data_IF_242809691144
#
_entry.id   IF_242809691144
#
_cell.length_a   1.000
_cell.length_b   1.000
_cell.length_c   1.000
_cell.angle_alpha   90.00
_cell.angle_beta   90.00
_cell.angle_gamma   90.00
#
_symmetry.space_group_name_H-M   'P 1'
#
loop_
_entity.id
_entity.type
_entity.pdbx_description
1 polymer ?
#
# COMPACT_ATOMS: atom_id res chain seq x y z
N UNK A 1 -4.67 10.35 -23.03
CA UNK A 1 -4.48 9.62 -23.64
C UNK A 1 -4.94 7.98 -23.18
N UNK A 2 -5.59 7.97 -23.51
CA UNK A 2 -6.60 6.31 -23.23
C UNK A 2 -5.19 4.98 -23.57
N UNK A 3 -5.32 4.33 -22.35
CA UNK A 3 -4.39 3.26 -22.87
C UNK A 3 -5.03 2.04 -23.58
N UNK A 4 -3.98 1.61 -24.53
CA UNK A 4 -4.43 0.39 -24.97
C UNK A 4 -4.43 -1.29 -23.72
N UNK A 5 -5.20 -1.63 -24.19
CA UNK A 5 -5.19 -2.54 -23.22
C UNK A 5 -4.16 -3.65 -23.17
N UNK A 6 -2.62 -3.88 -23.67
CA UNK A 6 -1.75 -4.25 -23.56
C UNK A 6 -0.79 -3.23 -22.82
N UNK A 7 -1.05 -2.04 -23.24
CA UNK A 7 -0.41 -1.08 -22.33
C UNK A 7 -1.16 -0.85 -20.63
N UNK A 8 -2.60 -0.99 -20.75
CA UNK A 8 -3.16 -1.49 -19.05
C UNK A 8 -2.40 -2.89 -18.39
N UNK A 9 -1.67 -3.65 -19.52
CA UNK A 9 -1.11 -4.88 -18.28
C UNK A 9 -0.12 -4.85 -17.97
N UNK A 10 0.40 -4.11 -18.98
CA UNK A 10 2.00 -4.16 -18.82
C UNK A 10 2.23 -2.62 -17.44
N UNK A 11 1.53 -1.58 -17.41
CA UNK A 11 1.34 -1.00 -16.25
C UNK A 11 0.64 -1.53 -14.87
N UNK A 12 -0.45 -2.56 -15.05
CA UNK A 12 -0.50 -3.58 -13.90
C UNK A 12 0.68 -4.19 -13.87
N UNK A 13 1.08 -4.71 -14.40
CA UNK A 13 2.54 -5.83 -13.97
C UNK A 13 3.46 -4.58 -13.50
N UNK A 14 4.06 -3.80 -14.26
CA UNK A 14 4.79 -2.21 -13.31
C UNK A 14 4.20 -2.30 -11.77
N UNK A 15 3.17 -1.74 -11.76
CA UNK A 15 2.45 -1.81 -10.35
C UNK A 15 2.29 -2.73 -9.08
N UNK A 16 2.32 -3.73 -9.83
CA UNK A 16 2.35 -5.03 -8.69
C UNK A 16 4.17 -5.19 -8.62
N UNK A 17 5.33 -5.18 -9.52
CA UNK A 17 6.40 -5.63 -8.97
C UNK A 17 7.37 -4.79 -8.91
N UNK A 18 7.56 -3.39 -9.38
CA UNK A 18 7.95 -1.86 -9.02
C UNK A 18 7.24 -1.38 -7.73
N UNK A 19 6.09 -1.27 -7.05
CA UNK A 19 5.44 -1.31 -6.09
C UNK A 19 5.22 -1.89 -5.10
N UNK A 20 4.06 -2.62 -4.99
CA UNK A 20 3.72 -3.46 -4.21
C UNK A 20 4.61 -4.82 -3.57
N UNK A 21 5.22 -5.37 -4.60
CA UNK A 21 6.43 -6.50 -4.61
C UNK A 21 7.45 -5.78 -3.58
N UNK A 22 7.98 -4.64 -4.35
CA UNK A 22 9.38 -3.70 -3.57
C UNK A 22 8.70 -3.62 -2.02
N UNK A 23 7.28 -2.74 -1.68
CA UNK A 23 6.81 -2.40 -0.60
C UNK A 23 6.84 -3.82 0.44
N UNK A 24 6.57 -4.63 -0.02
CA UNK A 24 6.43 -6.25 0.89
C UNK A 24 7.77 -6.33 1.30
N UNK A 25 8.95 -6.19 0.27
CA UNK A 25 10.41 -6.35 0.69
C UNK A 25 10.91 -4.79 1.64
N UNK A 26 10.30 -4.24 1.64
CA UNK A 26 10.71 -2.74 2.42
C UNK A 26 10.25 -2.62 3.72
N UNK A 27 8.54 -3.71 3.88
CA UNK A 27 8.30 -3.66 5.30
C UNK A 27 9.06 -4.58 5.96
N UNK A 28 9.37 -5.99 5.28
CA UNK A 28 9.90 -6.70 5.96
C UNK A 28 11.48 -6.36 6.10
N UNK A 29 12.17 -5.50 5.64
CA UNK A 29 13.22 -5.25 6.05
C UNK A 29 13.14 -4.01 7.08
N UNK A 30 12.21 -3.30 7.29
CA UNK A 30 11.81 -2.68 8.40
C UNK A 30 11.75 -3.65 9.65
N UNK A 31 10.93 -4.62 9.63
CA UNK A 31 11.11 -5.64 10.63
C UNK A 31 12.48 -6.33 10.96
N UNK A 32 13.21 -6.35 10.24
CA UNK A 32 14.35 -6.72 10.26
C UNK A 32 14.87 -5.38 11.20
N UNK A 33 15.35 -4.26 10.87
CA UNK A 33 15.98 -3.15 11.49
C UNK A 33 15.37 -2.54 12.43
N UNK A 34 14.42 -2.64 12.72
CA UNK A 34 13.37 -2.93 14.43
C UNK A 34 14.13 -3.98 15.40
N UNK A 35 13.83 -5.48 15.17
CA UNK A 35 14.19 -6.28 15.49
C UNK A 35 15.90 -6.28 15.95
N UNK A 36 16.96 -5.43 15.50
CA UNK A 36 18.07 -5.39 15.48
C UNK A 36 18.35 -3.85 15.86
N UNK A 37 17.90 -2.86 16.45
CA UNK A 37 17.61 -1.76 17.33
C UNK A 37 18.28 -0.94 16.50
N UNK A 38 17.85 -0.73 15.28
CA UNK A 38 18.16 0.39 13.91
C UNK A 38 16.76 1.46 13.66
N UNK A 39 16.68 2.07 14.80
CA UNK A 39 15.72 2.80 14.83
C UNK A 39 14.99 3.74 13.53
N UNK A 40 16.67 4.52 13.22
CA UNK A 40 16.05 5.09 12.19
C UNK A 40 15.92 4.49 10.71
N UNK A 41 17.17 3.49 10.61
CA UNK A 41 16.55 2.50 9.14
C UNK A 41 15.05 1.98 9.44
N UNK A 42 14.29 1.82 10.37
CA UNK A 42 13.33 1.03 10.75
C UNK A 42 12.13 1.99 10.23
N UNK A 43 13.08 3.42 10.70
CA UNK A 43 11.53 4.73 9.80
C UNK A 43 11.65 4.76 8.62
N UNK A 44 12.98 4.88 8.28
CA UNK A 44 12.77 4.90 6.65
C UNK A 44 12.62 3.78 6.06
N UNK A 45 12.45 2.63 6.07
CA UNK A 45 12.03 1.58 5.15
C UNK A 45 11.03 1.27 5.72
N UNK A 46 10.31 1.68 6.45
CA UNK A 46 8.80 2.01 6.86
C UNK A 46 7.60 2.70 5.98
N UNK A 47 8.55 4.26 5.64
CA UNK A 47 7.73 5.34 5.16
C UNK A 47 7.77 4.79 3.73
N UNK A 48 9.25 4.22 3.33
CA UNK A 48 9.67 3.55 1.71
C UNK A 48 8.14 2.65 1.30
N UNK A 49 8.09 1.65 2.75
CA UNK A 49 7.41 0.93 2.02
C UNK A 49 5.64 1.19 2.03
N UNK A 50 5.57 2.39 2.98
CA UNK A 50 3.98 2.86 2.66
C UNK A 50 3.94 3.60 1.37
N UNK A 51 4.75 4.32 1.22
CA UNK A 51 4.77 5.20 -0.08
C UNK A 51 4.78 4.20 -1.45
N UNK A 52 5.33 3.14 -1.31
CA UNK A 52 5.53 2.17 -2.76
C UNK A 52 3.72 1.53 -2.14
N UNK A 53 2.80 1.03 -1.23
CA UNK A 53 1.97 0.63 -1.47
C UNK A 53 0.60 1.94 -1.82
N UNK A 54 1.01 3.21 -0.96
CA UNK A 54 0.40 4.56 -1.73
C UNK A 54 0.44 4.28 -3.39
N UNK A 55 0.88 4.05 -4.12
CA UNK A 55 1.89 4.43 -5.39
C UNK A 55 1.55 3.46 -5.88
N UNK A 56 1.01 2.35 -5.44
CA UNK A 56 0.80 0.72 -6.23
C UNK A 56 -0.98 0.60 -6.13
N UNK A 57 -1.09 1.39 -5.01
CA UNK A 57 -2.92 1.67 -5.33
C UNK A 57 -3.16 2.77 -6.07
N UNK A 58 -2.86 3.89 -6.21
CA UNK A 58 -2.55 4.96 -7.54
C UNK A 58 -2.66 4.64 -8.57
N UNK A 59 -1.44 4.15 -9.12
CA UNK A 59 -1.34 2.88 -10.65
C UNK A 59 -2.28 2.26 -10.83
N UNK A 60 -2.75 1.53 -9.82
CA UNK A 60 -3.85 0.57 -10.39
C UNK A 60 -5.02 1.01 -10.97
N UNK A 61 -5.31 2.40 -10.29
CA UNK A 61 -6.49 3.16 -10.87
C UNK A 61 -6.16 4.34 -11.75
N UNK A 62 -5.00 4.41 -12.33
CA UNK A 62 -4.52 4.62 -13.57
C UNK A 62 -4.14 6.25 -12.90
N UNK A 63 -4.04 7.03 -11.29
CA UNK A 63 -3.16 7.85 -11.14
C UNK A 63 -1.89 8.03 -11.16
N UNK A 64 -1.34 8.87 -11.96
CA UNK A 64 -0.18 9.50 -12.02
C UNK A 64 0.24 10.02 -10.71
N UNK A 65 1.55 9.33 -10.46
CA UNK A 65 2.45 9.32 -9.33
C UNK A 65 3.71 10.05 -9.39
N UNK A 66 3.98 10.73 -10.07
CA UNK A 66 5.26 11.69 -10.85
C UNK A 66 5.60 12.92 -9.79
N UNK A 67 4.37 13.63 -9.00
CA UNK A 67 4.85 14.93 -8.88
C UNK A 67 4.44 14.71 -7.49
N UNK A 68 4.13 13.74 -6.66
CA UNK A 68 3.78 12.98 -5.34
C UNK A 68 5.00 12.93 -4.19
N UNK A 69 6.19 12.98 -5.09
CA UNK A 69 7.71 12.70 -4.17
C UNK A 69 7.45 11.61 -3.25
N UNK A 70 7.96 12.43 -2.16
CA UNK A 70 7.62 11.16 -1.10
C UNK A 70 6.60 11.51 0.11
N UNK A 71 5.55 12.42 0.08
CA UNK A 71 4.98 12.77 0.54
C UNK A 71 3.48 11.94 0.46
N UNK A 72 3.70 11.27 1.97
CA UNK A 72 2.45 9.71 2.27
C UNK A 72 0.95 10.62 2.06
N UNK A 73 0.98 11.67 2.95
CA UNK A 73 -0.34 12.17 3.17
C UNK A 73 -0.77 12.98 1.88
N UNK A 74 -0.15 13.43 1.21
CA UNK A 74 -0.65 13.89 -0.34
C UNK A 74 -0.92 12.87 -1.10
N UNK A 75 -0.22 11.93 -0.70
CA UNK A 75 -0.65 10.14 -1.28
C UNK A 75 -2.19 9.84 -1.35
N UNK A 76 -2.49 10.02 0.18
CA UNK A 76 -3.46 9.37 1.51
C UNK A 76 -4.44 10.36 0.50
N UNK A 77 -4.40 11.44 0.40
CA UNK A 77 -5.50 12.28 0.03
C UNK A 77 -5.87 11.84 -1.93
N UNK A 78 -5.00 11.69 -2.12
CA UNK A 78 -5.05 11.42 -3.45
C UNK A 78 -6.19 9.89 -3.83
N UNK A 79 -5.96 9.25 -2.80
CA UNK A 79 -6.43 7.58 -2.87
C UNK A 79 -8.10 7.96 -2.17
N UNK A 80 -8.37 8.87 -1.69
CA UNK A 80 -9.39 9.50 -1.19
C UNK A 80 -10.39 10.02 -2.27
N UNK A 81 -9.74 10.87 -2.87
CA UNK A 81 -10.15 10.72 -3.85
C UNK A 81 -11.23 10.26 -5.41
N UNK A 82 -10.59 9.07 -5.09
CA UNK A 82 -10.90 7.75 -5.64
C UNK A 82 -12.84 7.62 -5.53
N UNK A 83 -13.62 7.66 -6.44
CA UNK A 83 -15.05 7.90 -6.32
C UNK A 83 -15.54 6.36 -5.28
N UNK A 84 -14.78 5.23 -5.84
CA UNK A 84 -15.19 3.98 -5.42
C UNK A 84 -14.27 3.37 -4.39
N UNK A 85 -13.10 4.09 -4.18
CA UNK A 85 -12.03 3.92 -2.59
C UNK A 85 -12.40 3.96 -1.68
N UNK A 86 -12.95 3.62 -0.68
CA UNK A 86 -12.85 4.10 1.02
C UNK A 86 -11.91 4.06 1.41
N UNK A 87 -10.57 4.53 1.46
CA UNK A 87 -9.67 3.97 2.98
C UNK A 87 -10.65 3.29 4.46
N UNK A 88 -10.14 2.29 4.49
CA UNK A 88 -10.48 1.88 5.66
C UNK A 88 -9.42 1.41 6.77
N UNK A 89 -8.62 2.82 7.38
CA UNK A 89 -7.70 2.68 7.88
C UNK A 89 -8.07 3.28 9.77
N UNK A 90 -7.48 2.95 10.70
CA UNK A 90 -7.90 2.99 12.15
C UNK A 90 -7.07 4.83 12.16
N UNK A 91 -7.27 5.13 12.86
CA UNK A 91 -6.77 6.38 13.37
C UNK A 91 -5.29 6.27 13.64
N UNK A 92 -4.99 5.69 14.18
CA UNK A 92 -3.34 5.07 14.36
C UNK A 92 -2.74 4.92 13.57
N UNK A 93 -3.31 4.58 12.46
CA UNK A 93 -2.64 4.10 11.11
C UNK A 93 -3.14 5.51 10.63
N UNK A 94 -3.16 6.38 10.27
CA UNK A 94 -3.55 7.79 9.96
C UNK A 94 -2.49 8.67 10.85
N UNK A 95 -2.45 8.32 12.02
CA UNK A 95 -1.66 9.33 13.00
C UNK A 95 -0.27 8.69 12.80
N UNK A 96 0.33 7.06 12.40
CA UNK A 96 1.45 6.74 12.21
C UNK A 96 2.06 7.12 11.01
N UNK A 97 1.22 7.17 9.75
CA UNK A 97 1.21 7.39 8.23
C UNK A 97 2.05 9.20 8.42
N UNK A 98 1.20 10.00 8.75
CA UNK A 98 1.80 11.75 9.44
C UNK A 98 2.84 11.31 9.89
N UNK A 99 3.61 10.85 10.98
CA UNK A 99 4.63 10.22 11.57
C UNK A 99 5.57 9.72 10.86
N UNK A 100 5.32 9.31 10.19
CA UNK A 100 6.61 8.44 8.57
C UNK A 100 6.61 9.35 8.10
N UNK A 101 6.02 10.08 7.41
CA UNK A 101 5.77 11.22 6.45
C UNK A 101 7.08 12.32 7.26
N UNK A 102 7.23 12.79 8.18
CA UNK A 102 7.95 13.38 9.08
C UNK A 102 9.35 13.09 9.27
N UNK A 103 9.17 12.24 10.31
CA UNK A 103 10.42 11.24 10.71
C UNK A 103 10.82 10.44 9.97
N UNK A 104 10.25 9.35 8.88
CA UNK A 104 10.80 8.81 8.00
C UNK A 104 12.39 9.51 6.98
N UNK A 105 11.95 10.48 6.30
CA UNK A 105 12.80 11.09 5.80
C UNK A 105 13.65 12.12 6.54
N UNK A 106 14.08 11.96 7.81
CA UNK A 106 14.67 12.65 8.68
C UNK A 106 16.13 12.45 9.56
N UNK A 107 16.90 11.68 8.02
CA UNK A 107 17.83 10.85 8.39
C UNK A 107 18.87 11.88 8.91
N UNK A 108 18.98 13.10 8.52
CA UNK A 108 20.34 13.87 9.19
C UNK A 108 20.24 14.66 10.11
N UNK A 109 19.14 14.45 10.95
CA UNK A 109 18.38 15.14 12.42
C UNK A 109 18.84 16.74 12.08
N UNK A 110 17.87 17.16 10.63
CA UNK A 110 17.30 18.20 10.52
C UNK A 110 16.83 18.85 11.25
N UNK A 111 15.28 18.22 11.87
CA UNK A 111 14.96 18.43 12.63
C UNK A 111 14.76 17.26 14.20
N UNK A 112 13.99 17.53 15.28
CA UNK A 112 13.87 16.90 16.31
C UNK A 112 13.71 15.59 16.19
N UNK A 113 14.55 14.55 16.48
CA UNK A 113 14.21 13.10 15.92
C UNK A 113 13.44 12.20 16.88
N UNK A 114 12.09 11.29 17.58
CA UNK A 114 12.34 10.86 18.35
C UNK A 114 11.44 9.65 18.23
N UNK A 115 11.31 8.75 18.89
CA UNK A 115 10.54 7.42 18.45
C UNK A 115 9.35 6.90 19.63
N UNK A 116 8.26 6.46 19.66
CA UNK A 116 7.19 6.63 20.41
C UNK A 116 7.12 4.67 21.47
N UNK A 117 7.73 3.96 20.60
CA UNK A 117 8.01 2.65 21.02
C UNK A 117 7.20 1.36 21.01
N UNK A 118 6.31 1.67 20.08
CA UNK A 118 5.24 0.60 19.54
C UNK A 118 5.00 0.53 18.03
N UNK A 119 6.17 1.62 17.44
CA UNK A 119 5.57 2.01 15.78
C UNK A 119 6.02 0.35 15.14
N UNK A 120 6.30 -0.63 15.49
CA UNK A 120 6.30 -1.91 14.84
C UNK A 120 5.03 -2.54 14.70
N UNK A 121 4.14 -2.31 16.09
CA UNK A 121 2.80 -3.11 16.00
C UNK A 121 1.97 -2.09 14.74
N UNK A 122 2.52 -0.85 14.89
CA UNK A 122 1.99 0.15 13.86
C UNK A 122 1.95 0.34 12.93
N UNK A 123 3.19 0.13 12.46
CA UNK A 123 3.40 -0.42 10.96
C UNK A 123 2.66 -1.65 10.61
N UNK A 124 2.61 -3.04 11.30
CA UNK A 124 2.06 -3.94 10.94
C UNK A 124 0.64 -3.88 10.72
N UNK A 125 -0.14 -2.93 11.59
CA UNK A 125 -1.23 -2.76 11.35
C UNK A 125 -1.84 -1.71 9.95
N UNK A 126 -0.50 -1.07 9.90
CA UNK A 126 -1.03 0.18 8.54
C UNK A 126 -0.22 -0.49 7.17
N UNK A 127 -0.13 -1.27 7.60
CA UNK A 127 0.70 -2.64 6.25
C UNK A 127 -0.33 -3.23 5.74
N UNK A 128 -0.69 -4.07 6.92
CA UNK A 128 -2.19 -4.39 6.68
C UNK A 128 -3.36 -3.77 5.64
N UNK A 129 -3.59 -2.58 6.72
CA UNK A 129 -5.02 -1.88 6.50
C UNK A 129 -4.76 -1.55 4.41
N UNK A 130 -3.55 -0.98 4.24
CA UNK A 130 -3.49 -0.43 3.26
C UNK A 130 -3.31 -1.44 2.24
N UNK A 131 -2.59 -2.56 2.31
CA UNK A 131 -2.01 -3.70 1.72
C UNK A 131 -3.54 -4.66 0.67
N UNK A 132 -4.18 -4.33 1.47
CA UNK A 132 -6.01 -4.58 1.24
C UNK A 132 -6.30 -3.93 -0.28
N UNK A 133 -5.76 -2.86 -0.13
CA UNK A 133 -6.03 -2.38 -1.43
C UNK A 133 -4.88 -2.55 -2.86
N UNK A 134 -4.04 -2.72 -2.05
CA UNK A 134 -3.03 -2.86 -3.63
C UNK A 134 -3.28 -4.23 -4.37
N UNK A 135 -4.07 -4.37 -5.42
CA UNK A 135 -4.80 -4.87 -6.37
C UNK A 135 -5.29 -4.28 -7.48
N UNK A 136 -5.26 -5.03 -8.25
CA UNK A 136 -7.00 -4.48 -9.21
C UNK A 136 -8.07 -4.81 -8.97
N UNK A 137 -8.37 -3.39 -8.62
CA UNK A 137 -9.80 -3.52 -7.97
C UNK A 137 -11.11 -3.62 -9.27
N UNK A 138 -10.92 -2.49 -10.00
CA UNK A 138 -11.89 -2.36 -11.63
C UNK A 138 -11.24 -3.47 -12.69
N UNK A 139 -11.91 -4.30 -13.27
CA UNK A 139 -11.81 -4.90 -14.12
C UNK A 139 -12.80 -6.16 -14.51
N UNK A 140 -12.80 -6.48 -15.77
CA UNK A 140 -14.21 -6.94 -16.17
C UNK A 140 -12.96 -8.88 -16.69
N UNK A 141 -14.33 -9.48 -16.56
CA UNK A 141 -13.73 -10.68 -16.54
C UNK A 141 -15.14 -11.81 -17.59
N UNK A 142 -14.42 -12.33 -18.47
CA UNK A 142 -15.27 -12.63 -19.66
C UNK A 142 -15.62 -14.20 -19.00
N UNK A 143 -16.40 -14.37 -19.16
CA UNK A 143 -17.25 -15.90 -18.65
C UNK A 143 -16.71 -17.14 -19.53
N UNK A 144 -16.74 -18.33 -19.63
CA UNK A 144 -16.96 -19.43 -20.49
C UNK A 144 -18.00 -19.31 -21.95
N UNK A 145 -19.13 -18.89 -20.95
CA UNK A 145 -20.01 -18.38 -22.15
C UNK A 145 -20.07 -17.04 -22.99
N UNK A 146 -19.28 -15.90 -22.74
CA UNK A 146 -18.51 -14.71 -23.03
C UNK A 146 -19.59 -13.63 -22.65
N UNK A 147 -19.86 -13.63 -21.46
CA UNK A 147 -20.35 -13.10 -20.85
C UNK A 147 -19.72 -12.09 -20.01
N UNK A 148 -19.84 -10.50 -19.69
CA UNK A 148 -18.67 -9.66 -19.32
C UNK A 148 -19.50 -9.69 -18.01
N UNK A 149 -18.46 -10.12 -16.48
CA UNK A 149 -18.56 -9.94 -15.77
C UNK A 149 -17.38 -8.46 -15.05
N UNK A 150 -17.91 -7.28 -14.07
CA UNK A 150 -17.51 -6.58 -13.70
C UNK A 150 -17.56 -6.93 -12.11
N UNK A 151 -15.81 -6.96 -12.37
CA UNK A 151 -15.20 -7.60 -10.52
C UNK A 151 -15.64 -6.38 -9.38
N UNK A 152 -15.36 -4.88 -9.71
CA UNK A 152 -15.16 -4.07 -8.91
C UNK A 152 -15.76 -4.12 -7.64
N UNK A 153 -17.17 -4.43 -7.16
CA UNK A 153 -18.38 -4.67 -6.00
C UNK A 153 -17.82 -5.91 -5.85
N UNK A 154 -17.15 -6.51 -6.70
CA UNK A 154 -16.65 -8.36 -5.73
C UNK A 154 -15.83 -7.63 -4.71
N UNK A 155 -14.83 -7.30 -5.58
CA UNK A 155 -13.87 -7.15 -5.08
C UNK A 155 -13.31 -6.01 -4.01
N UNK A 156 -14.46 -5.00 -3.86
CA UNK A 156 -14.87 -3.91 -2.50
C UNK A 156 -15.32 -4.92 -1.77
N UNK A 157 -16.38 -5.89 -1.74
CA UNK A 157 -16.78 -6.52 -0.44
C UNK A 157 -15.82 -7.68 0.38
N UNK A 158 -14.97 -8.07 -1.10
CA UNK A 158 -13.68 -8.89 -0.34
C UNK A 158 -12.77 -7.88 0.63
N UNK A 159 -12.71 -6.63 0.20
CA UNK A 159 -11.63 -5.89 1.39
C UNK A 159 -12.55 -5.77 2.68
N UNK A 160 -14.16 -5.53 2.00
CA UNK A 160 -15.08 -4.97 3.46
C UNK A 160 -14.91 -6.56 4.58
N UNK A 161 -14.61 -7.95 3.71
CA UNK A 161 -15.06 -9.10 4.39
C UNK A 161 -13.57 -9.47 5.15
N UNK A 162 -12.77 -8.74 4.75
CA UNK A 162 -11.16 -9.19 5.48
C UNK A 162 -11.24 -8.61 6.75
N UNK A 163 -11.69 -7.54 7.18
CA UNK A 163 -11.70 -7.35 8.46
C UNK A 163 -12.75 -8.49 9.98
N UNK A 164 -13.80 -9.28 9.08
CA UNK A 164 -13.75 -10.51 9.73
C UNK A 164 -13.06 -11.36 9.83
N UNK A 165 -11.99 -11.42 9.15
CA UNK A 165 -10.94 -12.48 8.91
C UNK A 165 -9.46 -11.97 9.91
N UNK A 166 -8.70 -13.03 10.87
CA UNK A 166 -7.56 -12.14 11.24
C UNK A 166 -6.55 -11.82 10.67
N UNK A 167 -6.07 -10.83 10.63
CA UNK A 167 -4.72 -10.16 10.24
C UNK A 167 -3.60 -11.43 9.18
N UNK A 168 -3.66 -12.19 9.51
CA UNK A 168 -2.47 -13.09 9.44
C UNK A 168 -2.76 -13.92 8.50
N UNK A 169 -3.89 -14.10 8.18
CA UNK A 169 -4.61 -14.92 6.86
C UNK A 169 -4.73 -14.42 6.11
N UNK A 170 -5.07 -13.02 6.15
CA UNK A 170 -5.23 -12.13 4.36
C UNK A 170 -4.17 -12.82 3.87
N UNK A 171 -4.49 -12.88 2.37
CA UNK A 171 -3.17 -13.05 1.83
C UNK A 171 -4.28 -12.39 0.22
N UNK A 172 -3.45 -11.72 -0.87
CA UNK A 172 -3.33 -11.63 -1.91
C UNK A 172 -2.78 -12.25 -2.51
N UNK A 173 -3.15 -12.98 -3.89
CA UNK A 173 -3.39 -13.39 -5.22
C UNK A 173 -1.75 -13.05 -5.69
N UNK A 174 -0.84 -14.06 -5.33
CA UNK A 174 0.31 -13.73 -6.52
C UNK A 174 1.55 -12.35 -5.71
N UNK A 175 0.65 -12.33 -4.01
CA UNK A 175 2.04 -11.15 -3.29
C UNK A 175 2.97 -11.81 -3.27
N UNK A 176 4.22 -11.02 -2.67
CA UNK A 176 5.16 -11.45 -2.42
C UNK A 176 5.45 -11.93 -0.51
N UNK A 177 4.81 -11.38 0.02
CA UNK A 177 4.29 -12.13 1.50
C UNK A 177 4.26 -12.99 1.56
N UNK A 178 2.93 -13.68 0.75
CA UNK A 178 2.04 -14.89 0.41
C UNK A 178 3.19 -16.38 -0.35
N UNK A 179 4.37 -15.85 -0.80
CA UNK A 179 4.97 -17.02 -1.36
C UNK A 179 6.11 -17.38 -0.28
N UNK A 180 6.29 -17.50 0.56
CA UNK A 180 7.55 -17.46 1.99
C UNK A 180 6.26 -17.93 2.90
#
# INVERSE_FOLDING_TARGET
MELTDTQKIFLNNAAKRSFRDMADQDYLTARICFKNNLPFQFLWMSQQAIEKYIKCILIFNRIPVKNIGHDLVAGIKKINDIPYIKLDLSDKSIYFIEYLNDQGPNRYFQKVMYTNGFEIITLDRTVWELRRYCRLLNYQLKTPKGELIDMLEVELRKIEHSRNVPPHKYKITDGYLEKR
#
